data_IF_551033335617
#
_entry.id   IF_551033335617
#
_cell.length_a   1.000
_cell.length_b   1.000
_cell.length_c   1.000
_cell.angle_alpha   90.00
_cell.angle_beta   90.00
_cell.angle_gamma   90.00
#
_symmetry.space_group_name_H-M   'P 1'
#
loop_
_entity.id
_entity.type
_entity.pdbx_description
1 polymer ?
#
# COMPACT_ATOMS: atom_id res chain seq x y z
N UNK A 1 0.08 -16.21 -22.68
CA UNK A 1 1.53 -15.01 -22.80
C UNK A 1 1.38 -13.32 -22.64
N UNK A 2 0.61 -12.63 -22.32
CA UNK A 2 0.05 -11.39 -22.10
C UNK A 2 0.25 -10.95 -20.66
N UNK A 3 -0.20 -11.94 -19.68
CA UNK A 3 -0.12 -11.85 -18.47
C UNK A 3 1.59 -11.59 -18.05
N UNK A 4 2.62 -12.94 -18.12
CA UNK A 4 3.89 -13.17 -18.10
C UNK A 4 4.51 -11.35 -18.09
N UNK A 5 4.46 -11.26 -18.92
CA UNK A 5 5.50 -9.93 -19.38
C UNK A 5 4.78 -8.84 -18.37
N UNK A 6 3.58 -8.30 -18.19
CA UNK A 6 3.16 -7.47 -16.77
C UNK A 6 4.07 -8.32 -15.64
N UNK A 7 3.73 -9.20 -14.98
CA UNK A 7 4.13 -9.17 -13.85
C UNK A 7 6.08 -9.14 -13.93
N UNK A 8 6.22 -9.51 -14.88
CA UNK A 8 7.55 -9.42 -14.97
C UNK A 8 7.93 -7.74 -15.03
N UNK A 9 7.79 -6.66 -15.28
CA UNK A 9 7.98 -5.42 -15.35
C UNK A 9 7.64 -4.81 -13.88
N UNK A 10 6.50 -5.41 -13.50
CA UNK A 10 6.21 -4.72 -11.91
C UNK A 10 7.14 -5.31 -10.84
N UNK A 11 7.69 -6.51 -11.07
CA UNK A 11 8.82 -7.20 -10.18
C UNK A 11 10.11 -6.63 -10.57
N UNK A 12 10.69 -6.38 -11.65
CA UNK A 12 11.77 -5.76 -12.25
C UNK A 12 11.83 -3.85 -11.24
N UNK A 13 10.23 -3.50 -11.70
CA UNK A 13 10.40 -2.18 -10.58
C UNK A 13 10.38 -2.48 -9.25
N UNK A 14 9.98 -3.34 -8.54
CA UNK A 14 9.59 -3.60 -7.09
C UNK A 14 11.51 -3.95 -7.00
N UNK A 15 11.69 -4.54 -7.42
CA UNK A 15 13.34 -4.98 -7.35
C UNK A 15 14.44 -3.52 -7.39
N UNK A 16 13.92 -2.79 -8.06
CA UNK A 16 14.96 -1.53 -8.70
C UNK A 16 14.60 -0.68 -7.12
N UNK A 17 13.06 -0.82 -7.03
CA UNK A 17 12.94 -0.06 -5.98
C UNK A 17 13.58 -0.40 -4.76
N UNK A 18 13.36 -1.29 -4.15
CA UNK A 18 13.96 -2.26 -3.19
C UNK A 18 15.42 -2.03 -2.94
N UNK A 19 16.38 -1.90 -4.24
CA UNK A 19 17.37 -2.22 -4.29
C UNK A 19 17.59 -0.14 -3.37
N UNK A 20 16.95 0.76 -4.23
CA UNK A 20 17.27 2.06 -3.95
C UNK A 20 17.32 2.66 -2.66
N UNK A 21 15.94 2.00 -2.06
CA UNK A 21 15.18 2.17 -0.62
C UNK A 21 16.57 1.61 0.27
N UNK A 22 16.87 0.19 0.00
CA UNK A 22 18.30 -0.15 0.77
C UNK A 22 19.28 0.59 0.81
N UNK A 23 19.58 1.02 -0.20
CA UNK A 23 21.05 1.88 -0.15
C UNK A 23 20.79 3.11 0.28
N UNK A 24 19.67 4.15 -0.17
CA UNK A 24 19.38 5.33 0.98
C UNK A 24 19.34 5.16 2.60
N UNK A 25 18.23 4.08 3.24
CA UNK A 25 18.48 3.36 4.56
C UNK A 25 20.10 3.79 4.89
N UNK A 26 21.14 2.64 3.97
CA UNK A 26 22.18 2.84 4.97
C UNK A 26 22.89 3.64 4.91
N UNK A 27 22.79 4.76 3.62
CA UNK A 27 23.71 5.64 4.01
C UNK A 27 23.27 6.89 4.12
N UNK A 28 21.78 6.82 4.49
CA UNK A 28 21.62 7.69 5.48
C UNK A 28 21.70 7.31 7.10
N UNK A 29 21.35 6.24 7.67
CA UNK A 29 22.13 5.51 8.89
C UNK A 29 23.74 5.31 9.49
N UNK A 30 24.21 4.83 8.29
CA UNK A 30 25.52 4.85 8.14
C UNK A 30 26.23 5.53 6.94
N UNK A 31 26.27 6.99 6.72
CA UNK A 31 26.75 8.06 5.93
C UNK A 31 28.46 7.52 6.04
N UNK A 32 29.30 7.00 6.18
CA UNK A 32 30.76 6.31 6.51
C UNK A 32 30.75 4.90 5.83
N UNK A 33 29.85 4.15 6.21
CA UNK A 33 29.80 2.92 6.07
C UNK A 33 30.08 2.39 7.50
N UNK A 34 30.81 2.98 8.73
CA UNK A 34 30.97 3.08 10.16
C UNK A 34 29.98 2.30 10.79
N UNK A 35 29.99 1.05 11.13
CA UNK A 35 28.56 0.61 12.02
C UNK A 35 27.69 -0.60 11.09
N UNK A 36 27.91 -0.46 9.75
CA UNK A 36 27.39 -1.47 8.84
C UNK A 36 27.53 -2.91 9.58
N UNK A 37 29.03 -3.50 9.92
CA UNK A 37 29.63 -4.64 10.09
C UNK A 37 28.90 -4.99 12.04
N UNK A 38 28.38 -3.88 12.55
CA UNK A 38 27.77 -4.32 14.27
C UNK A 38 26.28 -4.05 14.14
N UNK A 39 25.67 -3.90 13.21
CA UNK A 39 24.36 -3.67 12.93
C UNK A 39 23.81 -5.54 12.81
N UNK A 40 23.29 -5.77 13.44
CA UNK A 40 22.68 -7.18 13.39
C UNK A 40 21.47 -6.97 12.53
N UNK A 41 21.06 -8.12 11.24
CA UNK A 41 20.17 -7.75 10.48
C UNK A 41 18.81 -7.62 10.85
N UNK A 42 18.21 -8.12 11.73
CA UNK A 42 17.11 -7.67 12.33
C UNK A 42 16.54 -6.42 12.48
N UNK A 43 17.74 -5.98 13.26
CA UNK A 43 17.70 -4.28 13.43
C UNK A 43 17.98 -3.77 12.70
N UNK A 44 19.03 -3.71 11.41
CA UNK A 44 18.36 -3.09 10.12
C UNK A 44 17.63 -3.39 9.41
N UNK A 45 16.93 -4.13 9.39
CA UNK A 45 15.64 -4.49 8.59
C UNK A 45 14.39 -3.70 9.32
N UNK A 46 14.67 -3.77 10.57
CA UNK A 46 13.49 -3.30 11.27
C UNK A 46 13.71 -1.64 10.96
N UNK A 47 14.89 -1.01 10.96
CA UNK A 47 14.96 0.35 10.80
C UNK A 47 14.68 0.74 9.21
N UNK A 48 15.30 0.08 8.35
CA UNK A 48 14.84 0.11 6.64
C UNK A 48 13.20 0.15 6.89
N UNK A 49 12.54 -0.35 7.83
CA UNK A 49 10.82 -0.73 7.28
C UNK A 49 10.06 0.24 8.27
N UNK A 50 11.05 0.99 9.71
CA UNK A 50 10.24 1.52 10.29
C UNK A 50 10.66 2.93 10.51
N UNK A 51 11.99 3.55 10.42
CA UNK A 51 12.43 4.33 10.99
C UNK A 51 12.82 5.07 9.57
N UNK A 52 12.94 4.82 8.31
CA UNK A 52 13.05 5.78 7.37
C UNK A 52 11.46 5.14 6.40
N UNK A 53 10.64 5.83 7.17
CA UNK A 53 9.45 6.47 6.21
C UNK A 53 9.46 6.87 4.75
N UNK A 54 10.80 6.60 4.59
CA UNK A 54 10.63 7.17 3.21
C UNK A 54 10.14 5.61 2.14
N UNK A 55 10.88 4.63 2.23
CA UNK A 55 10.29 3.23 2.11
C UNK A 55 8.81 2.86 2.00
N UNK A 56 8.37 3.40 2.67
CA UNK A 56 6.40 3.29 2.95
C UNK A 56 5.92 4.63 1.88
N UNK A 57 6.54 5.56 2.07
CA UNK A 57 6.03 6.29 1.65
C UNK A 57 6.32 6.36 -0.35
N UNK A 58 7.55 5.86 -1.12
CA UNK A 58 7.97 5.53 -1.72
C UNK A 58 6.71 4.40 -2.25
N UNK A 59 6.74 3.40 -1.84
CA UNK A 59 6.09 2.31 -1.96
C UNK A 59 4.56 2.53 -2.25
N UNK A 60 3.80 3.29 -1.05
CA UNK A 60 2.48 4.05 -1.11
C UNK A 60 2.20 4.99 -2.38
N UNK A 61 3.37 5.84 -2.56
CA UNK A 61 3.40 6.27 -4.02
C UNK A 61 3.46 6.01 -5.32
N UNK A 62 4.05 4.78 -5.49
CA UNK A 62 3.92 3.82 -6.28
C UNK A 62 2.88 3.20 -6.45
N UNK A 63 2.30 2.10 -5.13
CA UNK A 63 0.88 2.13 -5.47
C UNK A 63 -0.02 3.30 -6.40
N UNK A 64 -0.10 4.35 -5.76
CA UNK A 64 -1.33 5.29 -6.28
C UNK A 64 -0.37 5.39 -8.02
N UNK A 65 0.73 5.95 -8.18
CA UNK A 65 0.67 5.75 -9.43
C UNK A 65 0.32 4.67 -10.15
N UNK A 66 0.75 3.16 -10.24
CA UNK A 66 0.28 2.20 -10.29
C UNK A 66 -0.96 1.94 -10.68
N UNK A 67 -1.86 2.21 -9.70
CA UNK A 67 -3.23 2.11 -9.98
C UNK A 67 -3.83 3.50 -10.87
N UNK A 68 -3.47 4.61 -10.60
CA UNK A 68 -4.12 5.79 -11.23
C UNK A 68 -3.89 4.95 -13.01
N UNK A 69 -2.90 4.34 -13.21
CA UNK A 69 -2.18 4.26 -14.35
C UNK A 69 -2.90 2.98 -14.93
N UNK A 70 -2.84 2.08 -14.16
CA UNK A 70 -3.79 0.92 -14.65
C UNK A 70 -5.82 0.97 -14.87
N UNK A 71 -5.89 2.11 -14.02
CA UNK A 71 -7.48 2.66 -14.61
C UNK A 71 -7.35 3.53 -15.45
N UNK A 72 -6.84 4.44 -16.03
CA UNK A 72 -6.17 5.56 -17.09
C UNK A 72 -5.87 4.75 -18.16
N UNK A 73 -5.40 3.46 -17.88
CA UNK A 73 -5.25 2.59 -19.88
C UNK A 73 -6.38 1.85 -19.87
N UNK A 74 -7.15 1.35 -18.55
CA UNK A 74 -8.63 0.68 -19.12
C UNK A 74 -9.65 1.96 -19.50
N UNK A 75 -9.78 2.88 -18.71
CA UNK A 75 -11.02 3.78 -19.57
C UNK A 75 -10.11 4.65 -20.73
N UNK A 76 -9.13 4.75 -21.00
CA UNK A 76 -8.48 5.31 -22.34
C UNK A 76 -8.82 3.68 -23.20
N UNK A 77 -8.20 2.53 -23.49
CA UNK A 77 -7.76 2.19 -24.18
C UNK A 77 -9.20 1.84 -24.93
N UNK A 78 -10.35 1.93 -24.66
CA UNK A 78 -11.83 1.80 -24.93
C UNK A 78 -11.81 0.06 -24.37
N UNK A 79 -11.11 -0.48 -23.82
CA UNK A 79 -11.21 -1.91 -23.05
C UNK A 79 -12.51 -1.67 -22.62
N UNK A 80 -13.42 -0.67 -21.92
CA UNK A 80 -14.48 -0.64 -21.16
C UNK A 80 -15.68 -0.93 -22.41
N UNK A 81 -15.31 -0.05 -23.34
CA UNK A 81 -16.56 -0.50 -24.67
C UNK A 81 -16.57 -2.21 -24.78
N UNK A 82 -15.29 -2.38 -24.86
CA UNK A 82 -15.43 -3.74 -25.67
C UNK A 82 -16.10 -4.72 -24.75
N UNK A 83 -15.89 -4.55 -23.06
CA UNK A 83 -16.12 -5.11 -22.02
C UNK A 83 -17.60 -5.20 -21.79
N UNK A 84 -18.38 -3.91 -22.26
CA UNK A 84 -19.82 -3.77 -22.21
C UNK A 84 -20.66 -4.78 -23.48
N UNK A 85 -19.45 -5.01 -24.73
CA UNK A 85 -20.48 -5.45 -25.36
C UNK A 85 -20.51 -7.16 -24.94
N UNK A 86 -19.56 -7.13 -24.39
CA UNK A 86 -19.38 -9.06 -24.03
C UNK A 86 -20.15 -9.52 -22.64
N UNK A 87 -20.02 -8.86 -21.55
CA UNK A 87 -20.51 -9.25 -20.39
C UNK A 87 -21.24 -8.25 -19.24
N UNK A 88 -22.54 -8.77 -18.87
CA UNK A 88 -23.24 -7.70 -18.10
C UNK A 88 -22.45 -6.45 -17.32
N UNK A 89 -22.84 -5.39 -17.01
CA UNK A 89 -22.56 -4.58 -16.16
C UNK A 89 -22.13 -5.00 -14.88
N UNK A 90 -22.45 -5.90 -14.00
CA UNK A 90 -22.01 -6.34 -12.55
C UNK A 90 -20.94 -7.25 -13.23
N UNK A 91 -20.95 -7.99 -13.77
CA UNK A 91 -19.74 -8.58 -13.91
C UNK A 91 -18.11 -7.79 -14.27
N UNK A 92 -18.75 -6.69 -15.27
CA UNK A 92 -17.56 -6.16 -15.47
C UNK A 92 -16.77 -5.15 -14.05
N UNK A 93 -18.01 -4.75 -13.20
CA UNK A 93 -17.88 -4.08 -12.36
C UNK A 93 -16.88 -5.00 -11.10
N UNK A 94 -17.48 -6.37 -10.80
CA UNK A 94 -16.88 -6.91 -9.74
C UNK A 94 -15.47 -7.75 -10.50
N UNK A 95 -15.42 -7.87 -12.00
CA UNK A 95 -14.09 -7.74 -12.60
C UNK A 95 -12.59 -6.69 -12.38
N UNK A 96 -13.51 -5.88 -12.07
CA UNK A 96 -12.26 -4.46 -11.92
C UNK A 96 -12.17 -4.26 -10.98
N UNK A 97 -13.15 -4.55 -9.96
CA UNK A 97 -12.48 -4.52 -8.53
C UNK A 97 -11.64 -6.13 -8.05
N UNK A 98 -12.18 -7.29 -8.41
CA UNK A 98 -10.88 -8.07 -8.20
C UNK A 98 -10.03 -8.32 -8.47
N UNK A 99 -9.65 -7.66 -10.14
CA UNK A 99 -8.26 -7.42 -10.94
C UNK A 99 -7.44 -6.87 -10.06
N UNK A 100 -7.81 -5.39 -9.70
CA UNK A 100 -7.27 -4.09 -8.90
C UNK A 100 -6.49 -4.38 -7.91
N UNK A 101 -7.76 -5.18 -7.13
CA UNK A 101 -7.37 -5.77 -5.68
C UNK A 101 -6.47 -6.95 -5.73
N UNK A 102 -6.78 -7.33 -6.47
CA UNK A 102 -5.35 -8.01 -6.86
C UNK A 102 -4.02 -8.09 -6.88
N UNK A 103 -4.11 -6.89 -7.83
CA UNK A 103 -2.71 -6.13 -8.32
C UNK A 103 -1.93 -5.56 -6.53
N UNK A 104 -2.70 -5.28 -6.05
CA UNK A 104 -2.40 -4.88 -4.71
C UNK A 104 -1.77 -6.20 -3.90
N UNK A 105 -2.70 -6.90 -3.93
CA UNK A 105 -2.07 -7.79 -3.21
C UNK A 105 -0.80 -8.64 -3.70
N UNK A 106 -0.42 -8.63 -4.83
CA UNK A 106 1.20 -8.70 -5.35
C UNK A 106 2.13 -8.09 -5.07
N UNK A 107 1.89 -6.79 -5.72
CA UNK A 107 3.43 -5.59 -5.77
C UNK A 107 3.49 -5.88 -4.51
N UNK A 108 2.88 -5.64 -3.26
CA UNK A 108 3.25 -4.65 -1.64
C UNK A 108 3.99 -5.95 -1.06
N UNK A 109 3.29 -7.08 -1.35
CA UNK A 109 4.50 -8.41 -0.38
C UNK A 109 5.24 -8.33 -0.82
N UNK A 110 5.40 -8.52 -2.30
CA UNK A 110 6.72 -8.64 -3.59
C UNK A 110 7.77 -7.50 -3.13
N UNK A 111 7.43 -6.38 -3.00
CA UNK A 111 8.42 -5.23 -2.86
C UNK A 111 9.19 -5.34 -1.03
N UNK A 112 8.50 -5.85 -0.02
CA UNK A 112 8.72 -5.90 0.91
C UNK A 112 9.27 -7.10 1.00
N UNK A 113 9.02 -8.41 0.69
CA UNK A 113 9.94 -10.18 0.67
C UNK A 113 11.22 -9.00 -0.24
N UNK A 114 11.19 -8.12 -0.99
CA UNK A 114 12.64 -8.23 -1.95
C UNK A 114 13.48 -6.92 -0.99
N UNK A 115 12.68 -5.91 -0.29
CA UNK A 115 13.64 -5.42 0.85
C UNK A 115 13.91 -5.91 1.81
N UNK A 116 13.29 -7.01 2.61
CA UNK A 116 14.10 -8.03 3.39
C UNK A 116 14.99 -8.73 3.32
N UNK A 117 14.72 -9.47 1.41
CA UNK A 117 16.02 -10.39 1.04
C UNK A 117 16.95 -9.52 0.93
N UNK A 118 17.11 -8.00 0.61
CA UNK A 118 18.50 -7.74 0.16
C UNK A 118 18.74 -7.22 1.36
N UNK A 119 18.25 -6.85 2.62
CA UNK A 119 18.62 -5.88 4.16
C UNK A 119 19.46 -7.69 4.63
N UNK A 120 18.75 -8.65 4.13
CA UNK A 120 19.33 -9.97 4.80
C UNK A 120 20.96 -9.98 3.63
N UNK A 121 21.13 -9.92 2.31
CA UNK A 121 21.96 -9.67 1.74
C UNK A 121 23.33 -9.13 2.00
N UNK A 122 22.96 -7.59 2.40
CA UNK A 122 23.62 -6.55 2.71
C UNK A 122 24.19 -6.64 3.95
N UNK A 123 23.31 -7.33 4.63
CA UNK A 123 23.77 -7.11 6.61
C UNK A 123 24.11 -8.40 6.89
N UNK A 124 25.45 -8.02 7.78
CA UNK A 124 25.90 -9.97 7.92
C UNK A 124 25.16 -10.56 9.15
N UNK A 125 25.16 -11.54 8.89
CA UNK A 125 24.50 -12.31 10.61
C UNK A 125 25.37 -12.31 11.46
N UNK A 126 25.32 -11.05 11.69
CA UNK A 126 25.99 -11.36 13.27
C UNK A 126 25.36 -10.81 14.59
N UNK A 127 24.70 -12.19 15.05
CA UNK A 127 24.04 -11.57 16.38
C UNK A 127 22.25 -12.08 16.18
N UNK A 128 21.89 -13.28 16.00
CA UNK A 128 20.91 -14.13 16.36
C UNK A 128 20.35 -14.68 15.59
N UNK A 129 20.27 -15.98 15.77
CA UNK A 129 19.36 -17.22 15.35
C UNK A 129 18.42 -16.93 15.39
N UNK A 130 17.57 -17.27 14.03
CA UNK A 130 16.51 -17.32 14.14
C UNK A 130 15.67 -17.37 15.16
N UNK A 131 15.53 -16.77 16.44
CA UNK A 131 15.01 -17.18 17.50
C UNK A 131 13.49 -17.07 17.56
N UNK A 132 12.72 -18.23 17.36
CA UNK A 132 11.34 -18.69 17.82
C UNK A 132 10.57 -18.38 18.93
N UNK A 133 11.35 -18.17 19.73
CA UNK A 133 11.26 -17.95 21.45
C UNK A 133 10.70 -16.49 21.58
N UNK A 134 9.50 -16.36 22.85
CA UNK A 134 8.67 -15.43 23.58
C UNK A 134 8.81 -13.89 23.22
N UNK A 135 10.30 -13.76 24.10
CA UNK A 135 10.88 -12.70 24.92
C UNK A 135 12.30 -12.26 24.34
N UNK A 136 12.03 -10.82 24.02
CA UNK A 136 12.93 -10.26 23.32
C UNK A 136 12.15 -8.82 22.74
N UNK A 137 12.64 -7.94 22.57
CA UNK A 137 11.90 -6.60 21.76
C UNK A 137 12.21 -6.78 20.12
N UNK A 138 13.00 -7.65 19.79
CA UNK A 138 13.32 -8.40 18.30
C UNK A 138 12.27 -9.46 18.11
N UNK A 139 11.25 -9.30 18.21
CA UNK A 139 10.46 -10.72 17.89
C UNK A 139 10.26 -10.94 16.55
N UNK A 140 10.80 -11.77 16.12
CA UNK A 140 10.89 -12.49 14.89
C UNK A 140 10.49 -11.78 13.99
N UNK A 141 11.43 -11.09 13.00
CA UNK A 141 11.62 -10.20 11.47
C UNK A 141 10.94 -10.76 10.29
N UNK A 142 10.43 -12.42 10.29
CA UNK A 142 9.86 -12.82 9.72
C UNK A 142 8.40 -12.91 10.07
N UNK A 143 7.76 -12.80 11.17
CA UNK A 143 6.41 -12.29 11.80
C UNK A 143 6.06 -11.06 11.29
N UNK A 144 7.22 -9.88 11.47
CA UNK A 144 6.91 -8.73 11.48
C UNK A 144 6.47 -8.80 9.76
N UNK A 145 7.74 -9.14 9.43
CA UNK A 145 7.10 -9.23 7.38
C UNK A 145 5.68 -9.68 7.38
N UNK A 146 4.98 -10.98 7.55
CA UNK A 146 3.74 -11.00 7.56
C UNK A 146 3.06 -10.16 7.88
N UNK A 147 3.02 -9.85 9.26
CA UNK A 147 2.24 -8.78 9.19
C UNK A 147 2.20 -7.42 8.94
N UNK A 148 3.33 -7.39 8.18
CA UNK A 148 3.29 -5.68 7.10
C UNK A 148 2.85 -5.91 6.14
N UNK A 149 2.94 -7.27 5.31
CA UNK A 149 2.56 -7.62 4.39
C UNK A 149 1.11 -7.72 4.60
N UNK A 150 0.36 -8.60 5.73
CA UNK A 150 -1.14 -8.56 5.26
C UNK A 150 -1.68 -7.17 5.68
N UNK A 151 -0.93 -6.31 6.47
CA UNK A 151 -1.72 -4.97 6.22
C UNK A 151 -1.76 -3.91 5.64
N UNK A 152 -0.90 -3.86 4.45
CA UNK A 152 -0.49 -3.35 3.21
C UNK A 152 -1.46 -4.11 2.11
N UNK A 153 -1.83 -4.87 2.45
CA UNK A 153 -2.64 -6.27 1.62
C UNK A 153 -4.44 -4.80 1.51
N UNK A 154 -4.19 -4.74 2.96
CA UNK A 154 -5.73 -3.94 3.48
C UNK A 154 -5.91 -2.65 3.12
N UNK A 155 -4.61 -1.58 3.23
CA UNK A 155 -4.50 -0.59 3.23
C UNK A 155 -4.62 -0.08 1.51
N UNK A 156 -3.45 -1.02 0.82
CA UNK A 156 -3.55 -1.08 -0.40
C UNK A 156 -4.75 -0.71 -1.53
N UNK A 157 -6.09 -1.72 -1.26
CA UNK A 157 -7.47 -1.81 -1.41
C UNK A 157 -8.18 -0.34 -1.28
N UNK A 158 -7.59 0.45 0.21
CA UNK A 158 -8.02 1.75 0.35
C UNK A 158 -7.96 2.56 -0.98
N UNK A 159 -5.92 2.60 -0.99
CA UNK A 159 -5.75 3.50 -1.99
C UNK A 159 -6.45 2.88 -3.86
N UNK A 160 -7.14 2.23 -3.56
CA UNK A 160 -7.21 1.88 -5.14
C UNK A 160 -8.74 1.94 -5.14
N UNK A 161 -9.84 2.30 -4.61
CA UNK A 161 -11.02 2.34 -3.85
C UNK A 161 -10.78 3.76 -4.11
N UNK A 162 -10.10 4.84 -3.28
CA UNK A 162 -9.60 6.03 -3.88
C UNK A 162 -9.47 6.79 -4.95
N UNK A 163 -8.37 5.72 -5.54
CA UNK A 163 -8.27 6.58 -7.35
C UNK A 163 -9.04 5.84 -8.05
N UNK A 164 -9.98 4.83 -7.40
CA UNK A 164 -11.53 4.67 -8.84
C UNK A 164 -11.98 5.66 -8.59
N UNK A 165 -12.69 6.26 -7.13
CA UNK A 165 -13.87 7.18 -6.75
C UNK A 165 -13.10 8.64 -7.78
N UNK A 166 -11.86 9.22 -7.54
CA UNK A 166 -11.20 10.23 -7.99
C UNK A 166 -11.23 10.12 -9.59
N UNK A 167 -10.76 8.82 -10.44
CA UNK A 167 -10.66 8.39 -12.04
C UNK A 167 -12.66 8.66 -12.32
N UNK A 168 -13.26 8.61 -11.97
CA UNK A 168 -14.45 8.54 -12.49
C UNK A 168 -15.25 10.37 -12.34
N UNK A 169 -14.16 10.91 -11.49
CA UNK A 169 -14.34 12.52 -11.90
C UNK A 169 -13.71 12.98 -12.73
N UNK A 170 -12.29 12.88 -13.35
CA UNK A 170 -11.11 13.53 -13.44
C UNK A 170 -10.58 12.24 -14.68
N UNK A 171 -10.16 12.80 -15.80
CA UNK A 171 -9.83 11.94 -16.56
C UNK A 171 -8.20 12.34 -16.82
N UNK A 172 -7.46 13.45 -16.28
CA UNK A 172 -6.16 13.60 -16.66
C UNK A 172 -5.77 12.60 -15.75
N UNK A 173 -4.73 11.99 -16.16
CA UNK A 173 -3.88 11.07 -15.33
C UNK A 173 -2.86 11.60 -13.67
N UNK A 174 -2.36 12.63 -14.21
CA UNK A 174 -1.74 13.42 -13.05
C UNK A 174 -2.46 14.24 -11.94
N UNK A 175 -3.86 14.91 -12.51
CA UNK A 175 -4.63 15.54 -11.77
C UNK A 175 -5.38 14.04 -10.66
N UNK A 176 -5.73 13.22 -11.61
CA UNK A 176 -6.18 12.25 -10.37
C UNK A 176 -5.03 11.57 -9.76
N UNK A 177 -3.79 11.44 -9.81
CA UNK A 177 -2.90 11.03 -8.67
C UNK A 177 -3.14 11.90 -7.77
N UNK A 178 -2.64 13.16 -8.12
CA UNK A 178 -2.42 14.68 -7.42
C UNK A 178 -3.58 14.42 -5.85
N UNK A 179 -4.84 14.22 -6.83
CA UNK A 179 -6.11 14.51 -5.91
C UNK A 179 -6.49 13.24 -5.07
N UNK A 180 -6.14 11.99 -5.58
CA UNK A 180 -6.23 10.72 -4.67
C UNK A 180 -4.87 10.56 -3.35
N UNK A 181 -3.92 11.47 -4.01
CA UNK A 181 -2.86 11.41 -3.00
C UNK A 181 -3.52 12.49 -1.69
N UNK A 182 -3.96 14.24 -2.16
CA UNK A 182 -4.62 14.88 -1.34
C UNK A 182 -5.94 14.25 -0.48
N UNK A 183 -6.53 12.94 -0.80
CA UNK A 183 -7.76 12.88 -0.55
C UNK A 183 -7.32 11.30 1.25
N UNK A 184 -6.29 10.86 0.76
CA UNK A 184 -5.11 9.87 1.58
C UNK A 184 -4.91 10.43 2.44
N UNK A 185 -3.86 11.69 2.53
CA UNK A 185 -3.04 13.03 3.45
C UNK A 185 -4.56 13.30 3.96
N UNK A 186 -5.89 13.58 3.50
CA UNK A 186 -6.59 14.27 4.43
C UNK A 186 -7.14 13.80 5.17
N UNK A 187 -7.58 12.51 4.60
CA UNK A 187 -8.36 10.90 6.00
C UNK A 187 -6.83 11.07 6.67
N UNK A 188 -5.72 10.92 6.35
CA UNK A 188 -4.72 10.53 7.46
C UNK A 188 -5.03 11.65 8.63
N UNK A 189 -4.94 13.23 8.44
CA UNK A 189 -5.13 14.07 9.12
C UNK A 189 -6.18 14.22 10.11
N UNK A 190 -7.10 13.53 9.61
CA UNK A 190 -8.82 13.31 10.09
C UNK A 190 -8.44 11.79 11.02
N UNK A 191 -7.51 10.45 10.76
CA UNK A 191 -7.41 9.88 11.76
C UNK A 191 -6.74 9.76 12.69
N UNK A 192 -5.55 10.35 12.50
CA UNK A 192 -4.70 11.33 13.64
C UNK A 192 -5.07 12.23 14.46
N UNK A 193 -6.41 13.15 14.23
CA UNK A 193 -6.94 13.93 15.45
C UNK A 193 -8.04 13.69 16.07
N UNK A 194 -8.50 13.10 15.02
CA UNK A 194 -10.23 12.82 15.79
C UNK A 194 -10.40 11.37 16.15
N UNK A 195 -9.97 10.30 15.65
CA UNK A 195 -9.78 8.90 15.62
C UNK A 195 -9.13 8.54 17.13
N UNK A 196 -8.08 8.84 16.88
CA UNK A 196 -6.66 8.78 18.10
C UNK A 196 -6.84 9.49 19.54
N UNK A 197 -7.73 10.70 19.32
CA UNK A 197 -8.26 11.29 20.51
C UNK A 197 -9.34 10.62 20.96
N UNK A 198 -10.23 10.78 20.29
CA UNK A 198 -11.21 9.61 20.72
C UNK A 198 -11.35 8.10 21.14
N UNK A 199 -10.62 7.54 20.78
CA UNK A 199 -10.36 5.76 21.27
C UNK A 199 -9.61 5.93 22.52
N UNK A 200 -8.36 6.87 22.69
CA UNK A 200 -7.57 7.10 23.91
C UNK A 200 -8.40 7.34 24.92
N UNK A 201 -9.70 8.06 25.21
CA UNK A 201 -10.85 8.02 26.26
C UNK A 201 -11.59 6.57 26.62
N UNK A 202 -11.78 5.77 25.95
CA UNK A 202 -12.08 4.43 25.84
C UNK A 202 -11.28 3.16 26.10
N UNK A 203 -9.77 3.59 25.55
CA UNK A 203 -8.88 2.65 25.53
C UNK A 203 -7.87 3.16 25.29
N UNK A 204 -6.31 1.87 25.68
CA UNK A 204 -4.97 2.36 25.95
C UNK A 204 -4.64 3.25 25.03
N UNK A 205 -3.43 3.44 25.40
CA UNK A 205 -2.73 4.69 23.99
C UNK A 205 -2.04 3.89 23.04
N UNK A 206 -1.89 2.83 23.33
CA UNK A 206 -1.19 1.57 21.75
C UNK A 206 -2.43 1.03 21.51
N UNK A 207 -3.42 1.32 21.20
CA UNK A 207 -4.58 0.67 20.91
C UNK A 207 -5.46 1.92 19.79
N UNK A 208 -5.08 3.03 20.70
CA UNK A 208 -5.90 4.25 19.86
C UNK A 208 -4.88 4.76 18.93
N UNK A 209 -3.68 4.52 18.89
CA UNK A 209 -2.49 5.11 17.82
C UNK A 209 -2.80 4.34 16.52
N UNK A 210 -3.24 2.78 16.89
CA UNK A 210 -3.69 2.01 15.84
C UNK A 210 -4.79 2.38 14.66
N UNK A 211 -5.34 3.58 15.44
CA UNK A 211 -6.13 4.37 14.16
C UNK A 211 -5.72 5.35 13.93
N UNK A 212 -4.17 5.63 13.46
CA UNK A 212 -3.61 6.69 12.93
C UNK A 212 -3.63 5.88 11.57
N UNK A 213 -3.75 6.41 10.47
CA UNK A 213 -3.66 5.76 8.92
C UNK A 213 -2.22 6.14 8.59
N UNK A 214 -1.63 6.94 9.32
CA UNK A 214 0.22 6.77 9.24
C UNK A 214 0.71 5.73 10.08
N UNK A 215 0.17 5.57 11.07
CA UNK A 215 1.12 4.28 11.82
C UNK A 215 0.25 3.02 11.11
N UNK A 216 -1.12 2.82 10.68
CA UNK A 216 -1.23 1.58 10.03
C UNK A 216 -0.49 1.12 8.61
N UNK A 217 -0.09 2.81 8.01
CA UNK A 217 0.61 2.42 7.09
C UNK A 217 2.06 2.35 7.28
N UNK A 218 2.79 2.39 8.03
CA UNK A 218 4.09 2.70 8.75
C UNK A 218 4.75 1.58 9.32
N UNK A 219 3.45 1.13 9.97
CA UNK A 219 3.65 -0.30 11.17
C UNK A 219 4.42 0.51 12.19
N UNK A 220 4.46 2.11 12.53
CA UNK A 220 5.34 2.62 13.42
C UNK A 220 4.79 2.75 14.91
N UNK A 221 3.53 2.86 15.40
CA UNK A 221 3.30 2.99 16.16
C UNK A 221 2.02 1.96 16.65
N UNK A 222 1.50 1.28 17.60
CA UNK A 222 0.25 1.13 17.79
C UNK A 222 -0.07 -0.48 17.51
N UNK A 223 -1.31 -0.84 18.23
CA UNK A 223 -1.61 -2.63 18.54
C UNK A 223 -1.87 -2.74 17.18
N UNK A 224 -1.12 -4.37 16.50
CA UNK A 224 -2.05 -4.52 15.59
C UNK A 224 -2.98 -4.96 15.46
N UNK A 225 -3.86 -4.85 16.32
CA UNK A 225 -5.20 -6.09 16.48
C UNK A 225 -6.07 -4.25 15.76
N UNK A 226 -5.83 -3.04 16.25
CA UNK A 226 -6.73 -2.24 16.25
C UNK A 226 -6.02 -1.81 14.89
N UNK A 227 -4.87 -1.65 14.36
CA UNK A 227 -4.02 -0.94 12.94
C UNK A 227 -5.31 -2.12 12.08
N UNK A 228 -5.70 -3.73 12.20
CA UNK A 228 -6.18 -4.26 11.40
C UNK A 228 -7.75 -4.19 11.45
N UNK A 229 -8.40 -3.64 12.48
CA UNK A 229 -9.28 -3.09 12.99
C UNK A 229 -10.02 -1.83 12.12
N UNK A 230 -9.16 -0.75 12.10
CA UNK A 230 -8.99 0.51 11.12
C UNK A 230 -8.89 0.07 10.12
N UNK A 231 -8.37 -0.86 9.28
CA UNK A 231 -8.16 -1.11 8.07
C UNK A 231 -8.90 -1.20 7.16
N UNK A 232 -9.87 -2.88 8.29
CA UNK A 232 -11.72 -3.39 7.99
C UNK A 232 -12.22 -2.34 7.86
N UNK A 233 -12.30 -1.43 8.75
CA UNK A 233 -13.85 -0.38 8.40
C UNK A 233 -13.71 0.43 7.08
N UNK A 234 -12.08 0.67 7.14
CA UNK A 234 -11.82 1.70 5.79
C UNK A 234 -12.33 0.82 4.44
N UNK A 235 -11.97 -0.30 4.76
CA UNK A 235 -12.60 -0.92 3.14
C UNK A 235 -13.43 -1.07 3.18
N UNK A 236 -14.53 -1.42 4.36
CA UNK A 236 -15.71 -1.05 4.12
C UNK A 236 -16.62 -0.16 3.84
N UNK A 237 -16.20 0.98 4.06
CA UNK A 237 -16.85 2.63 3.72
C UNK A 237 -16.03 2.87 2.99
N UNK A 238 -15.18 2.69 2.23
CA UNK A 238 -14.37 3.15 0.76
C UNK A 238 -14.91 2.14 -0.35
N UNK A 239 -15.43 0.45 -0.18
CA UNK A 239 -16.32 -0.15 -1.25
C UNK A 239 -17.60 0.42 -1.31
N UNK A 240 -18.18 0.81 0.16
CA UNK A 240 -19.45 1.24 -0.01
C UNK A 240 -19.52 2.44 -0.45
N UNK A 241 -18.64 3.38 -0.22
CA UNK A 241 -18.36 4.79 -1.05
C UNK A 241 -18.78 4.77 -2.67
N UNK A 242 -17.60 3.69 -3.55
CA UNK A 242 -17.23 3.08 -4.41
C UNK A 242 -18.55 1.92 -5.25
N UNK A 243 -18.94 1.76 -4.79
CA UNK A 243 -20.44 1.05 -5.00
C UNK A 243 -21.64 1.79 -5.24
N UNK A 244 -21.98 3.03 -3.98
CA UNK A 244 -22.48 3.96 -4.35
C UNK A 244 -22.43 4.83 -6.28
N UNK A 245 -20.85 5.20 -5.65
CA UNK A 245 -20.77 6.09 -7.04
C UNK A 245 -20.94 5.63 -8.29
N UNK A 246 -20.70 4.00 -8.76
CA UNK A 246 -20.66 3.37 -9.23
C UNK A 246 -21.68 2.72 -9.89
N UNK A 247 -22.73 3.06 -8.95
CA UNK A 247 -24.72 2.60 -9.36
C UNK A 247 -25.22 3.03 -10.11
N UNK A 248 -25.07 3.91 -11.14
CA UNK A 248 -25.20 4.40 -12.15
C UNK A 248 -24.44 4.32 -13.55
N UNK A 249 -24.28 3.45 -14.39
CA UNK A 249 -23.15 2.94 -15.65
C UNK A 249 -23.68 3.71 -16.85
N UNK A 250 -24.83 4.37 -17.06
CA UNK A 250 -24.50 5.30 -18.41
C UNK A 250 -23.93 6.47 -18.17
N UNK A 251 -23.69 6.64 -16.59
CA UNK A 251 -22.68 8.25 -16.58
C UNK A 251 -21.40 7.84 -16.87
N UNK A 252 -21.11 6.64 -15.88
CA UNK A 252 -19.52 6.21 -16.23
C UNK A 252 -18.85 6.24 -17.88
N UNK A 253 -20.07 5.92 -18.38
CA UNK A 253 -19.20 6.05 -19.96
C UNK A 253 -19.50 7.11 -20.63
N UNK A 254 -21.16 7.66 -20.56
CA UNK A 254 -20.94 9.06 -20.99
C UNK A 254 -20.43 10.15 -20.52
N UNK A 255 -19.62 9.86 -19.55
CA UNK A 255 -18.91 11.07 -19.53
C UNK A 255 -17.25 10.84 -19.56
N UNK A 256 -16.48 9.75 -20.49
CA UNK A 256 -15.46 9.61 -20.91
C UNK A 256 -16.17 9.83 -22.33
N UNK A 257 -17.28 9.39 -23.00
CA UNK A 257 -17.43 9.47 -24.35
C UNK A 257 -17.55 11.12 -24.70
N UNK A 258 -18.91 11.74 -24.08
CA UNK A 258 -19.48 13.15 -23.93
C UNK A 258 -18.77 14.23 -23.54
N UNK A 259 -16.91 14.11 -23.98
CA UNK A 259 -16.14 15.53 -23.87
C UNK A 259 -14.87 15.05 -24.41
N UNK A 260 -15.20 14.35 -25.81
CA UNK A 260 -14.13 14.04 -26.60
C UNK A 260 -14.86 15.39 -28.13
#
# INVERSE_FOLDING_TARGET
MKNSKKNICLFVISVVASIIMAFLSINSQYPDGLGMDRAPFDYAWFDVYVYTSSTFLVAATLLLILSCKKIHDLYHSGMIKNMIQRETISNIKKKLLVNTWLSGLFLYPVFLILTYIICFIVFPTKGAGINLGPEGPMYNSLLILFRACAITIIYSIIVFNVTLIVSKKMKNFAVTTILSFIIILIYSAISQLIFVNLFKTFFSEQFAKGFDLINGLIFGFGRTISILIHGFILVIITTLILNKIYKDTNEVVLNYENQN
#
